data_IF_716717338444
#
_entry.id   IF_716717338444
#
_cell.length_a   1.000
_cell.length_b   1.000
_cell.length_c   1.000
_cell.angle_alpha   90.00
_cell.angle_beta   90.00
_cell.angle_gamma   90.00
#
_symmetry.space_group_name_H-M   'P 1'
#
loop_
_entity.id
_entity.type
_entity.pdbx_description
1 polymer ?
#
# COMPACT_ATOMS: atom_id res chain seq x y z
N UNK A 1 49.70 -15.46 -20.31
CA UNK A 1 48.23 -15.94 -20.91
C UNK A 1 46.89 -15.24 -21.06
N UNK A 2 46.60 -15.34 -19.05
CA UNK A 2 45.59 -14.44 -18.75
C UNK A 2 45.14 -13.07 -18.38
N UNK A 3 45.71 -12.43 -18.82
CA UNK A 3 45.78 -10.98 -18.98
C UNK A 3 45.61 -10.86 -20.33
N UNK A 4 45.91 -11.36 -21.44
CA UNK A 4 45.26 -11.48 -22.86
C UNK A 4 43.43 -11.75 -23.16
N UNK A 5 43.22 -13.33 -22.02
CA UNK A 5 41.87 -13.20 -21.74
C UNK A 5 41.34 -13.09 -20.82
N UNK A 6 41.25 -12.00 -20.05
CA UNK A 6 40.99 -11.11 -19.40
C UNK A 6 40.44 -9.76 -19.93
N UNK A 7 41.49 -9.22 -20.48
CA UNK A 7 40.99 -8.09 -21.39
C UNK A 7 40.10 -8.40 -22.77
N UNK A 8 40.07 -9.64 -23.09
CA UNK A 8 39.15 -10.25 -24.87
C UNK A 8 38.21 -10.34 -23.74
N UNK A 9 37.53 -10.99 -22.35
CA UNK A 9 36.43 -11.59 -21.51
C UNK A 9 35.97 -10.10 -20.92
N UNK A 10 36.71 -9.02 -20.44
CA UNK A 10 36.23 -7.89 -20.27
C UNK A 10 35.39 -6.92 -21.72
N UNK A 11 36.26 -7.14 -22.42
CA UNK A 11 35.97 -6.18 -23.66
C UNK A 11 34.43 -6.84 -23.94
N UNK A 12 34.35 -8.12 -24.44
CA UNK A 12 33.34 -9.00 -25.06
C UNK A 12 31.72 -8.78 -24.10
N UNK A 13 32.13 -8.37 -22.67
CA UNK A 13 31.34 -8.29 -21.56
C UNK A 13 30.68 -6.50 -22.06
N UNK A 14 31.44 -5.78 -22.08
CA UNK A 14 31.14 -4.34 -22.68
C UNK A 14 29.98 -4.59 -23.67
N UNK A 15 30.72 -4.93 -24.33
CA UNK A 15 30.05 -5.34 -25.86
C UNK A 15 28.58 -5.96 -25.68
N UNK A 16 28.34 -6.84 -24.63
CA UNK A 16 27.28 -7.61 -25.43
C UNK A 16 26.38 -7.19 -23.78
N UNK A 17 26.67 -6.53 -22.77
CA UNK A 17 25.91 -5.84 -22.18
C UNK A 17 24.49 -5.24 -22.40
N UNK A 18 24.67 -3.97 -22.84
CA UNK A 18 24.02 -3.08 -24.21
C UNK A 18 22.91 -3.97 -25.09
N UNK A 19 23.27 -5.32 -25.16
CA UNK A 19 22.51 -5.48 -26.27
C UNK A 19 21.67 -6.79 -25.58
N UNK A 20 22.16 -7.71 -24.37
CA UNK A 20 21.39 -8.17 -23.68
C UNK A 20 20.24 -7.16 -22.90
N UNK A 21 20.70 -6.31 -22.57
CA UNK A 21 18.95 -5.55 -22.17
C UNK A 21 18.42 -4.99 -23.35
N UNK A 22 18.95 -4.48 -24.56
CA UNK A 22 17.59 -4.87 -25.66
C UNK A 22 17.08 -6.01 -25.89
N UNK A 23 17.24 -6.88 -25.40
CA UNK A 23 16.30 -8.56 -25.92
C UNK A 23 15.58 -8.66 -24.48
N UNK A 24 16.15 -8.37 -23.35
CA UNK A 24 15.70 -8.50 -22.21
C UNK A 24 14.60 -7.54 -21.69
N UNK A 25 14.65 -6.56 -22.11
CA UNK A 25 13.39 -5.49 -21.93
C UNK A 25 12.17 -5.78 -22.12
N UNK A 26 12.01 -5.64 -20.50
CA UNK A 26 10.44 -6.13 -20.76
C UNK A 26 9.78 -5.59 -21.85
N UNK A 27 8.96 -6.04 -22.59
CA UNK A 27 7.82 -5.15 -24.26
C UNK A 27 7.55 -4.14 -23.30
N UNK A 28 7.54 -3.04 -24.07
CA UNK A 28 6.81 -1.75 -23.08
C UNK A 28 5.19 -1.73 -22.67
N UNK A 29 5.39 -1.75 -21.58
CA UNK A 29 4.36 -1.99 -20.70
C UNK A 29 3.38 -1.26 -20.92
N UNK A 30 2.73 -0.60 -22.01
CA UNK A 30 1.86 0.62 -21.87
C UNK A 30 0.83 0.69 -21.47
N UNK A 31 -0.02 1.53 -21.05
CA UNK A 31 -1.05 1.61 -20.39
C UNK A 31 -2.42 1.86 -21.10
N UNK A 32 -3.36 0.78 -21.06
CA UNK A 32 -4.57 0.88 -22.46
C UNK A 32 -4.67 2.14 -22.91
N UNK A 33 -5.17 2.02 -23.56
CA UNK A 33 -6.03 3.49 -24.32
C UNK A 33 -7.48 3.59 -23.64
N UNK A 34 -7.19 4.94 -22.89
CA UNK A 34 -8.25 5.43 -22.49
C UNK A 34 -7.92 6.67 -21.60
N UNK A 35 -9.20 7.32 -21.28
CA UNK A 35 -8.86 8.48 -20.13
C UNK A 35 -8.78 7.90 -19.28
N UNK A 36 -7.49 7.85 -17.89
CA UNK A 36 -7.60 7.73 -17.27
C UNK A 36 -8.09 8.31 -16.00
N UNK A 37 -8.91 8.13 -14.85
CA UNK A 37 -9.36 8.65 -13.98
C UNK A 37 -8.52 9.55 -12.80
N UNK A 38 -8.88 10.54 -13.12
CA UNK A 38 -7.74 11.48 -12.72
C UNK A 38 -7.65 11.41 -10.99
N UNK A 39 -8.04 10.47 -10.00
CA UNK A 39 -7.59 10.73 -8.88
C UNK A 39 -6.81 9.29 -8.31
N UNK A 40 -5.89 9.72 -7.62
CA UNK A 40 -4.71 9.11 -6.62
C UNK A 40 -5.10 9.09 -5.34
N UNK A 41 -5.38 7.79 -4.63
CA UNK A 41 -5.92 7.54 -3.30
C UNK A 41 -4.34 7.13 -2.54
N UNK A 42 -3.99 7.99 -1.68
CA UNK A 42 -2.33 7.61 -1.02
C UNK A 42 -2.84 7.50 0.45
N UNK A 43 -2.40 6.67 0.88
CA UNK A 43 -2.39 6.04 2.36
C UNK A 43 -1.44 6.11 3.01
N UNK A 44 -1.36 6.46 3.82
CA UNK A 44 0.12 6.06 4.50
C UNK A 44 0.16 6.36 6.26
N UNK A 45 -0.17 4.97 6.77
CA UNK A 45 0.26 4.36 8.42
C UNK A 45 1.13 5.20 8.86
N UNK A 46 1.14 6.40 9.74
CA UNK A 46 1.69 6.94 10.82
C UNK A 46 2.37 5.81 11.64
N UNK A 47 3.56 5.65 11.79
CA UNK A 47 4.05 4.54 12.83
C UNK A 47 4.94 5.93 13.84
N UNK A 48 3.96 7.18 14.56
CA UNK A 48 4.71 8.12 15.57
C UNK A 48 4.37 7.57 16.83
N UNK A 49 5.19 7.90 17.98
CA UNK A 49 5.45 8.11 19.27
C UNK A 49 3.78 8.75 19.88
N UNK A 50 3.78 9.36 19.33
CA UNK A 50 2.80 10.52 20.17
C UNK A 50 1.71 10.47 18.95
N UNK A 51 0.40 9.62 18.73
CA UNK A 51 -0.36 10.15 17.90
C UNK A 51 -1.69 10.87 18.20
N UNK A 52 -1.42 11.58 18.96
CA UNK A 52 -1.96 12.71 19.17
C UNK A 52 -1.73 13.99 18.84
N UNK A 53 -0.52 14.02 18.38
CA UNK A 53 0.54 15.21 17.59
C UNK A 53 -0.06 15.02 16.10
N UNK A 54 -0.43 14.13 15.39
CA UNK A 54 -0.99 13.84 14.04
C UNK A 54 -1.90 14.83 13.57
N UNK A 55 -2.96 14.32 14.03
CA UNK A 55 -4.22 15.33 13.49
C UNK A 55 -5.02 15.75 14.72
N UNK A 56 -6.12 16.68 14.54
CA UNK A 56 -7.07 17.09 15.28
C UNK A 56 -8.17 15.41 16.04
N UNK A 57 -7.87 15.47 17.38
CA UNK A 57 -8.75 14.84 17.73
C UNK A 57 -10.61 15.22 17.88
N UNK A 58 -11.50 14.52 17.70
CA UNK A 58 -12.44 14.53 17.59
C UNK A 58 -13.33 14.29 16.30
N UNK A 59 -14.86 14.62 16.01
CA UNK A 59 -15.53 14.18 14.73
C UNK A 59 -15.56 16.24 14.24
N UNK A 60 -15.86 15.74 12.79
CA UNK A 60 -16.69 16.35 12.35
C UNK A 60 -15.59 17.46 11.00
N UNK A 61 -15.67 18.37 10.97
CA UNK A 61 -14.58 18.98 9.87
C UNK A 61 -13.36 19.32 10.02
N UNK A 62 -12.70 19.14 9.65
CA UNK A 62 -11.34 19.69 9.73
C UNK A 62 -11.19 21.44 10.19
N UNK A 63 -10.83 21.31 11.32
CA UNK A 63 -10.78 23.38 11.49
C UNK A 63 -9.19 23.31 11.72
N UNK A 64 -9.16 24.54 11.18
CA UNK A 64 -7.55 24.99 11.04
C UNK A 64 -6.94 25.03 12.80
N UNK A 65 -8.01 25.88 13.60
CA UNK A 65 -7.51 26.24 14.75
C UNK A 65 -7.25 25.06 15.65
N UNK A 66 -7.80 23.57 15.17
CA UNK A 66 -7.34 22.45 15.89
C UNK A 66 -6.38 21.99 15.80
N UNK A 67 -5.57 22.35 14.26
CA UNK A 67 -4.40 21.60 13.68
C UNK A 67 -3.26 22.45 13.93
N UNK A 68 -3.37 23.68 14.96
CA UNK A 68 -2.31 24.34 14.79
C UNK A 68 -0.76 23.75 15.84
N UNK A 69 0.05 23.40 15.77
CA UNK A 69 0.83 22.96 16.17
C UNK A 69 1.25 21.48 16.12
N UNK A 70 0.09 20.61 15.25
CA UNK A 70 -0.32 19.56 14.99
C UNK A 70 1.07 19.10 13.48
N UNK A 71 1.30 18.21 13.69
CA UNK A 71 2.08 17.35 12.53
C UNK A 71 1.92 18.01 11.20
N UNK A 72 0.54 17.93 10.80
CA UNK A 72 -0.52 18.07 9.78
C UNK A 72 -0.53 19.67 9.52
N UNK A 73 0.00 20.41 10.53
CA UNK A 73 -0.54 22.06 10.58
C UNK A 73 0.16 22.72 9.13
N UNK A 74 1.10 21.98 8.34
CA UNK A 74 2.10 22.02 6.65
C UNK A 74 0.95 21.98 5.47
N UNK A 75 -0.22 21.51 6.39
CA UNK A 75 -0.97 20.91 4.85
C UNK A 75 -2.50 21.84 5.40
N UNK A 76 -2.53 22.99 6.11
CA UNK A 76 -3.52 24.20 6.43
C UNK A 76 -4.21 24.44 5.30
N UNK A 77 -3.55 24.67 4.21
CA UNK A 77 -3.80 25.64 2.73
C UNK A 77 -4.67 24.78 2.07
N UNK A 78 -4.67 23.23 2.12
CA UNK A 78 -5.55 22.49 1.91
C UNK A 78 -6.53 21.43 2.32
N UNK A 79 -6.98 21.73 3.94
CA UNK A 79 -7.74 21.23 4.71
C UNK A 79 -9.42 21.84 4.30
N UNK A 80 -9.65 22.16 3.90
CA UNK A 80 -10.85 22.88 2.57
C UNK A 80 -11.24 21.95 1.30
N UNK A 81 -10.07 21.19 0.95
CA UNK A 81 -9.98 19.98 -0.02
C UNK A 81 -10.26 18.63 0.46
N UNK A 82 -9.95 18.74 1.64
CA UNK A 82 -10.29 17.02 2.26
C UNK A 82 -10.83 16.86 2.75
N UNK A 83 -11.26 15.41 2.42
CA UNK A 83 -12.53 14.74 2.90
C UNK A 83 -11.90 13.65 4.03
N UNK A 84 -12.67 13.57 5.57
CA UNK A 84 -12.57 12.66 6.49
C UNK A 84 -13.43 12.20 6.70
N UNK A 85 -13.37 10.49 6.58
CA UNK A 85 -14.14 9.54 6.83
C UNK A 85 -14.86 9.18 8.23
N UNK A 86 -15.48 9.86 8.52
CA UNK A 86 -15.81 9.55 10.25
C UNK A 86 -16.41 8.24 10.31
N UNK A 87 -15.94 7.94 11.81
CA UNK A 87 -15.87 6.25 12.18
C UNK A 87 -15.32 5.64 11.29
N UNK A 88 -14.55 5.77 11.06
CA UNK A 88 -13.12 4.84 10.42
C UNK A 88 -12.50 4.48 11.78
N UNK A 89 -12.36 4.06 12.80
CA UNK A 89 -11.81 3.37 13.91
C UNK A 89 -11.31 2.15 13.76
N UNK A 90 -9.92 2.13 13.72
CA UNK A 90 -9.18 0.80 13.77
C UNK A 90 -9.54 -0.32 14.81
N UNK A 91 -10.79 -1.00 15.19
CA UNK A 91 -10.97 -2.04 16.08
C UNK A 91 -9.40 -2.62 17.09
N UNK A 92 -8.32 -2.47 16.58
CA UNK A 92 -7.12 -2.74 17.19
C UNK A 92 -7.20 -2.99 18.75
N UNK A 93 -7.89 -1.92 19.25
CA UNK A 93 -7.57 -1.75 20.84
C UNK A 93 -8.61 -3.01 21.04
N UNK A 94 -9.83 -3.70 20.35
CA UNK A 94 -11.17 -4.04 21.32
C UNK A 94 -10.62 -5.83 21.11
N UNK A 95 -9.62 -6.26 19.92
CA UNK A 95 -9.28 -7.56 20.23
C UNK A 95 -7.67 -8.19 20.25
N UNK A 96 -7.13 -7.63 20.32
CA UNK A 96 -5.35 -8.03 20.93
C UNK A 96 -5.43 -8.21 22.27
N UNK A 97 -6.00 -9.25 22.22
CA UNK A 97 -6.19 -10.00 24.01
C UNK A 97 -4.20 -10.35 23.89
N UNK A 98 -3.50 -9.45 24.42
CA UNK A 98 -1.98 -9.69 25.07
C UNK A 98 -0.84 -10.12 24.05
N UNK A 99 -0.29 -8.64 23.70
CA UNK A 99 1.20 -8.62 23.10
C UNK A 99 1.94 -9.29 21.97
N UNK A 100 0.84 -9.71 21.02
CA UNK A 100 0.92 -10.35 19.74
C UNK A 100 1.13 -8.51 19.01
N UNK A 101 2.97 -9.24 18.29
CA UNK A 101 3.22 -7.34 17.41
C UNK A 101 2.07 -7.26 16.60
N UNK A 102 1.85 -5.68 16.62
CA UNK A 102 0.21 -5.07 15.91
C UNK A 102 0.48 -4.87 14.51
N UNK A 103 1.52 -5.39 14.23
CA UNK A 103 1.72 -4.71 12.76
C UNK A 103 1.23 -5.86 11.45
N UNK A 104 0.46 -6.99 11.79
CA UNK A 104 -0.62 -7.95 11.22
C UNK A 104 -2.05 -7.44 11.51
N UNK A 105 -2.09 -7.42 12.09
CA UNK A 105 -3.66 -6.26 13.02
C UNK A 105 -3.39 -5.62 12.12
N UNK A 106 -2.54 -4.70 12.58
CA UNK A 106 -2.63 -2.65 11.59
C UNK A 106 -3.20 -2.67 10.14
N UNK A 107 -2.20 -3.97 9.82
CA UNK A 107 -2.21 -4.20 8.02
C UNK A 107 -3.30 -4.92 7.28
N UNK A 108 -4.29 -5.88 8.28
CA UNK A 108 -5.70 -6.61 8.31
C UNK A 108 -6.31 -5.69 8.41
N UNK A 109 -6.65 -4.46 9.12
CA UNK A 109 -7.09 -3.27 9.43
C UNK A 109 -7.31 -2.10 8.57
N UNK A 110 -6.06 -1.50 8.27
CA UNK A 110 -5.95 -0.40 7.35
C UNK A 110 -7.14 0.53 6.85
N UNK A 111 -7.73 -1.08 5.93
CA UNK A 111 -8.87 -0.19 4.96
C UNK A 111 -10.17 -0.94 5.64
N UNK A 112 -10.03 -1.72 6.21
CA UNK A 112 -11.32 -2.11 6.70
C UNK A 112 -11.59 -1.65 8.21
N UNK A 113 -11.27 -1.05 8.81
CA UNK A 113 -11.54 -0.65 9.97
C UNK A 113 -12.32 -1.38 10.80
N UNK A 114 -12.75 -2.74 10.32
CA UNK A 114 -13.92 -3.63 11.06
C UNK A 114 -13.11 -4.67 11.67
N UNK A 115 -13.86 -5.86 11.96
CA UNK A 115 -13.44 -6.89 12.95
C UNK A 115 -12.39 -7.91 12.41
N UNK A 116 -11.57 -8.28 12.55
CA UNK A 116 -10.40 -9.97 12.19
C UNK A 116 -10.45 -10.97 12.98
N UNK A 117 -10.10 -11.70 12.04
CA UNK A 117 -9.59 -13.27 12.72
C UNK A 117 -8.09 -12.55 13.23
N UNK A 118 -7.42 -12.75 14.33
CA UNK A 118 -6.08 -13.04 15.34
C UNK A 118 -5.50 -14.11 14.29
N UNK A 119 -4.14 -14.03 14.17
CA UNK A 119 -3.10 -14.40 14.20
C UNK A 119 -2.04 -15.42 15.03
N UNK A 120 -1.41 -16.13 14.64
CA UNK A 120 -1.02 -16.61 16.13
C UNK A 120 0.68 -16.26 15.52
N UNK A 121 0.73 -15.49 14.84
CA UNK A 121 1.44 -14.72 14.40
C UNK A 121 1.53 -13.60 13.12
N UNK A 122 2.70 -13.04 13.50
CA UNK A 122 2.58 -11.45 12.41
C UNK A 122 2.48 -11.92 11.14
N UNK A 123 1.13 -11.48 10.26
CA UNK A 123 0.73 -11.47 8.86
C UNK A 123 -0.15 -12.44 8.68
N UNK A 124 -0.54 -13.35 9.38
CA UNK A 124 -1.28 -13.89 9.55
C UNK A 124 -3.00 -13.36 9.89
N UNK A 125 -3.04 -12.50 10.15
CA UNK A 125 -5.17 -12.01 10.68
C UNK A 125 -5.50 -11.74 9.07
N UNK A 126 -6.86 -11.95 9.32
CA UNK A 126 -7.83 -11.88 8.01
C UNK A 126 -9.06 -10.91 9.05
N UNK A 127 -9.44 -9.64 7.62
CA UNK A 127 -10.11 -8.95 7.71
C UNK A 127 -11.99 -9.90 7.92
N UNK A 128 -12.54 -9.26 8.65
CA UNK A 128 -13.85 -9.82 8.57
C UNK A 128 -14.90 -8.83 6.91
N UNK A 129 -14.04 -7.46 7.21
CA UNK A 129 -14.73 -6.58 6.25
C UNK A 129 -14.62 -6.71 4.96
N UNK A 130 -15.18 -5.99 4.15
CA UNK A 130 -14.78 -5.42 2.60
C UNK A 130 -13.79 -4.76 2.87
N UNK A 131 -12.48 -4.50 2.17
CA UNK A 131 -11.66 -3.17 2.51
C UNK A 131 -11.96 -2.20 1.37
N UNK A 132 -11.94 -0.97 1.78
CA UNK A 132 -12.25 0.63 1.20
C UNK A 132 -11.55 0.62 -0.04
N UNK A 133 -10.71 0.05 -0.38
CA UNK A 133 -10.39 0.30 -1.79
C UNK A 133 -11.09 -0.85 -2.71
N UNK A 134 -11.44 -2.16 -2.26
CA UNK A 134 -12.50 -2.70 -2.83
C UNK A 134 -13.83 -2.20 -3.06
N UNK A 135 -14.38 -1.91 -2.25
CA UNK A 135 -15.75 -0.70 -2.29
C UNK A 135 -15.46 0.19 -3.49
N UNK A 136 -14.41 1.06 -2.98
CA UNK A 136 -13.93 2.02 -3.98
C UNK A 136 -13.98 1.48 -5.77
N UNK A 137 -13.55 0.37 -6.02
CA UNK A 137 -13.41 0.07 -7.35
C UNK A 137 -14.47 -0.24 -7.81
N UNK A 138 -15.34 -0.94 -6.81
CA UNK A 138 -16.81 -1.12 -6.91
C UNK A 138 -17.79 -0.10 -7.71
N UNK A 139 -17.40 0.94 -6.67
CA UNK A 139 -18.19 1.80 -6.84
C UNK A 139 -17.94 2.88 -8.31
N UNK A 140 -16.39 2.76 -8.59
CA UNK A 140 -16.08 3.31 -9.80
C UNK A 140 -16.78 2.62 -10.88
N UNK A 141 -16.90 1.48 -11.12
CA UNK A 141 -18.12 0.14 -11.96
C UNK A 141 -16.61 -0.57 -12.32
N UNK A 142 -15.99 -0.78 -11.61
CA UNK A 142 -14.78 -1.73 -11.63
C UNK A 142 -15.50 -3.76 -11.76
N UNK A 143 -15.11 -4.49 -12.58
CA UNK A 143 -16.06 -5.68 -12.48
C UNK A 143 -15.00 -6.72 -11.80
N UNK A 144 -13.58 -7.07 -11.23
CA UNK A 144 -12.95 -7.24 -10.82
C UNK A 144 -11.98 -7.18 -9.27
N UNK A 145 -10.99 -7.61 -9.11
CA UNK A 145 -10.19 -6.83 -8.11
C UNK A 145 -9.62 -5.70 -8.40
N UNK A 146 -9.37 -4.23 -6.96
CA UNK A 146 -8.45 -3.62 -7.37
C UNK A 146 -7.18 -4.49 -7.31
N UNK A 147 -6.12 -3.66 -8.03
CA UNK A 147 -4.46 -3.80 -8.33
C UNK A 147 -4.02 -3.43 -6.90
N UNK A 148 -3.27 -4.41 -5.97
CA UNK A 148 -2.36 -3.96 -4.54
C UNK A 148 -1.29 -4.05 -5.74
N UNK A 149 -0.72 -3.32 -5.31
CA UNK A 149 0.85 -3.63 -5.75
C UNK A 149 1.80 -3.59 -4.50
N UNK A 150 2.66 -4.15 -4.23
CA UNK A 150 3.46 -4.44 -3.14
C UNK A 150 4.86 -4.08 -3.69
N UNK A 151 5.86 -2.76 -2.96
CA UNK A 151 6.99 -2.56 -3.42
C UNK A 151 7.84 -2.36 -2.35
N UNK A 152 8.78 -3.35 -2.84
CA UNK A 152 10.50 -3.82 -1.56
C UNK A 152 10.61 -5.24 -1.92
N UNK A 153 11.60 -4.96 -0.48
CA UNK A 153 11.80 -6.95 -0.28
C UNK A 153 10.20 -7.16 0.74
N UNK A 154 10.13 -8.22 0.17
CA UNK A 154 9.34 -9.21 1.05
C UNK A 154 9.97 -9.71 2.01
N UNK A 155 9.88 -9.09 3.65
CA UNK A 155 10.36 -9.77 4.19
C UNK A 155 10.27 -10.83 4.70
N UNK A 156 9.24 -11.72 4.17
CA UNK A 156 8.35 -13.07 4.55
C UNK A 156 7.23 -12.78 5.49
N UNK A 157 7.24 -11.48 6.08
CA UNK A 157 5.75 -11.41 6.52
C UNK A 157 4.76 -10.98 4.98
N UNK A 158 3.70 -11.24 5.37
CA UNK A 158 2.88 -11.23 4.53
C UNK A 158 1.87 -9.78 4.75
N UNK A 159 1.84 -8.67 4.53
CA UNK A 159 1.35 -7.28 4.65
C UNK A 159 -0.06 -7.16 4.00
N UNK A 160 -1.17 -8.17 4.09
CA UNK A 160 -2.43 -8.07 3.43
C UNK A 160 -3.13 -6.88 4.21
N UNK A 161 -3.55 -6.28 3.30
CA UNK A 161 -4.15 -4.67 3.25
C UNK A 161 -5.30 -4.82 2.70
N UNK A 162 -5.69 -5.77 1.60
CA UNK A 162 -6.91 -5.38 0.76
C UNK A 162 -7.81 -6.92 0.98
N UNK A 163 -9.40 -6.78 1.16
CA UNK A 163 -10.19 -7.52 1.01
C UNK A 163 -11.42 -7.82 0.08
N UNK A 164 -11.61 -8.86 -0.48
CA UNK A 164 -12.98 -8.46 -1.24
C UNK A 164 -14.55 -8.62 -0.50
N UNK A 165 -14.33 -10.00 0.58
CA UNK A 165 -14.92 -10.21 1.71
C UNK A 165 -14.07 -10.92 2.96
N UNK A 166 -15.31 -11.36 3.73
CA UNK A 166 -14.59 -11.81 5.10
C UNK A 166 -13.67 -13.42 4.53
N UNK A 167 -12.38 -12.80 5.09
CA UNK A 167 -11.33 -13.67 5.05
C UNK A 167 -10.62 -13.86 3.81
N UNK A 168 -10.94 -12.96 3.02
CA UNK A 168 -10.72 -13.43 1.53
C UNK A 168 -9.71 -12.30 0.36
N UNK A 169 -8.95 -12.11 1.42
CA UNK A 169 -7.26 -11.51 0.76
C UNK A 169 -7.90 -11.64 -0.63
N UNK A 170 -7.47 -9.51 -2.02
CA UNK A 170 -6.79 -9.32 -3.13
C UNK A 170 -5.60 -9.67 -2.80
N UNK A 171 -5.13 -10.35 -3.46
CA UNK A 171 -3.27 -11.12 -3.55
C UNK A 171 -2.77 -9.88 -4.27
N UNK A 172 -1.87 -9.76 -3.32
CA UNK A 172 -0.52 -8.67 -4.04
C UNK A 172 0.01 -8.40 -4.94
N UNK A 173 0.41 -8.02 -6.07
CA UNK A 173 1.43 -8.07 -7.41
C UNK A 173 2.98 -7.16 -6.84
N UNK A 174 3.74 -8.16 -6.73
CA UNK A 174 5.03 -7.97 -6.09
C UNK A 174 6.08 -7.39 -7.86
N UNK A 175 5.45 -7.61 -8.77
CA UNK A 175 6.24 -6.63 -10.15
C UNK A 175 5.05 -6.28 -10.91
N UNK A 176 5.41 -4.61 -10.75
CA UNK A 176 4.67 -3.44 -10.90
C UNK A 176 4.33 -4.01 -12.67
N UNK A 177 5.58 -4.25 -13.09
CA UNK A 177 4.88 -4.89 -14.69
C UNK A 177 3.51 -5.52 -14.81
N UNK A 178 3.40 -6.81 -13.97
CA UNK A 178 2.01 -7.12 -13.97
C UNK A 178 1.00 -6.36 -14.27
N UNK A 179 0.84 -5.25 -14.08
CA UNK A 179 0.05 -4.18 -14.20
C UNK A 179 -0.44 -3.70 -15.19
N UNK A 180 0.33 -4.09 -16.15
CA UNK A 180 0.23 -3.81 -17.36
C UNK A 180 -0.53 -4.96 -18.75
N UNK A 181 -0.40 -6.29 -18.12
CA UNK A 181 -0.78 -7.42 -18.40
C UNK A 181 -1.66 -8.48 -18.50
#
# INVERSE_FOLDING_TARGET
MERRMFLKSSSGLCLAIPFLESLLSPEEARAQSGTPKSFLITMRNGCGREHEMFWQAGDGAIVEGQNTGKSVAVLKPYFSKMLFVNGATPTITKNVRSGGCSHGVATANLLTCGDFTGGNNNGMEAAHEISFDYYLHKAFGGTGNPIVAQLGYNSGKKHRISWSAREQEIAATFNPLNIYT
#
